data_IF_487522103764
#
_entry.id   IF_487522103764
#
_cell.length_a   1.000
_cell.length_b   1.000
_cell.length_c   1.000
_cell.angle_alpha   90.00
_cell.angle_beta   90.00
_cell.angle_gamma   90.00
#
_symmetry.space_group_name_H-M   'P 1'
#
loop_
_entity.id
_entity.type
_entity.pdbx_description
1 polymer ?
#
# COMPACT_ATOMS: atom_id res chain seq x y z
N UNK A 1 -29.60 -1.65 -15.89
CA UNK A 1 -28.92 -1.92 -14.43
C UNK A 1 -27.38 -1.51 -14.48
N UNK A 2 -26.70 -0.99 -13.55
CA UNK A 2 -25.36 -0.81 -13.42
C UNK A 2 -24.94 -2.12 -12.88
N UNK A 3 -24.17 -2.84 -13.08
CA UNK A 3 -23.41 -3.82 -12.93
C UNK A 3 -21.46 -3.75 -11.77
N UNK A 4 -21.76 -4.13 -10.86
CA UNK A 4 -20.59 -3.98 -10.36
C UNK A 4 -19.83 -4.81 -10.88
N UNK A 5 -18.64 -5.01 -11.30
CA UNK A 5 -17.77 -5.98 -11.07
C UNK A 5 -16.53 -5.92 -10.37
N UNK A 6 -16.32 -7.29 -9.59
CA UNK A 6 -15.71 -6.74 -8.21
C UNK A 6 -14.07 -6.88 -8.55
N UNK A 7 -13.49 -5.44 -8.30
CA UNK A 7 -12.24 -5.52 -8.40
C UNK A 7 -11.11 -6.24 -7.66
N UNK A 8 -10.30 -6.81 -8.67
CA UNK A 8 -9.02 -7.94 -7.91
C UNK A 8 -8.77 -7.41 -6.70
N UNK A 9 -7.66 -7.71 -5.56
CA UNK A 9 -7.37 -7.47 -4.33
C UNK A 9 -5.97 -6.52 -4.85
N UNK A 10 -5.16 -7.21 -6.23
CA UNK A 10 -3.91 -6.83 -6.70
C UNK A 10 -4.87 -5.36 -7.37
N UNK A 11 -5.49 -4.80 -7.70
CA UNK A 11 -5.83 -3.64 -8.53
C UNK A 11 -6.29 -2.90 -7.43
N UNK A 12 -6.87 -3.01 -6.43
CA UNK A 12 -7.10 -2.24 -5.02
C UNK A 12 -5.91 -2.15 -4.24
N UNK A 13 -4.95 -2.69 -4.32
CA UNK A 13 -3.76 -2.41 -3.57
C UNK A 13 -3.09 -1.45 -4.49
N UNK A 14 -3.09 -1.56 -5.63
CA UNK A 14 -2.20 -0.87 -6.62
C UNK A 14 -2.83 0.80 -6.73
N UNK A 15 -3.86 0.39 -6.48
CA UNK A 15 -4.86 2.08 -6.49
C UNK A 15 -4.58 2.56 -5.46
N UNK A 16 -4.04 1.54 -3.97
CA UNK A 16 -4.36 2.60 -2.69
C UNK A 16 -2.56 3.50 -2.80
N UNK A 17 -1.68 1.96 -3.28
CA UNK A 17 -0.56 2.72 -3.11
C UNK A 17 -0.37 4.17 -4.25
N UNK A 18 -1.12 4.04 -5.39
CA UNK A 18 -0.75 5.25 -6.05
C UNK A 18 -1.23 6.28 -5.72
N UNK A 19 -2.77 6.72 -4.92
CA UNK A 19 -3.25 7.15 -3.93
C UNK A 19 -2.51 7.94 -3.13
N UNK A 20 -1.38 6.79 -2.28
CA UNK A 20 -0.84 7.62 -1.34
C UNK A 20 0.41 7.87 -1.67
N UNK A 21 1.13 7.58 -2.75
CA UNK A 21 2.07 8.29 -3.05
C UNK A 21 2.13 9.75 -4.04
N UNK A 22 0.85 9.88 -4.49
CA UNK A 22 0.11 11.58 -5.33
C UNK A 22 0.20 12.03 -4.05
N UNK A 23 -0.94 11.79 -3.03
CA UNK A 23 -0.83 12.60 -1.70
C UNK A 23 0.03 12.76 -1.11
N UNK A 24 1.00 11.83 -0.93
CA UNK A 24 2.66 12.15 -0.02
C UNK A 24 3.19 13.35 -1.20
N UNK A 25 3.29 13.30 -2.11
CA UNK A 25 4.28 14.25 -3.14
C UNK A 25 3.73 15.46 -3.30
N UNK A 26 2.03 15.47 -2.71
CA UNK A 26 1.30 16.77 -2.62
C UNK A 26 1.75 17.53 -1.29
N UNK A 27 1.51 16.59 -0.29
CA UNK A 27 1.80 17.26 0.93
C UNK A 27 3.48 17.70 0.80
N UNK A 28 4.49 16.94 0.22
CA UNK A 28 5.89 17.70 0.25
C UNK A 28 5.71 18.89 -0.86
N UNK A 29 5.23 18.67 -1.75
CA UNK A 29 4.95 19.68 -2.37
C UNK A 29 4.68 21.66 -2.08
N UNK A 30 3.34 20.81 -1.26
CA UNK A 30 2.57 22.18 -0.67
C UNK A 30 3.47 23.10 0.51
N UNK A 31 4.02 21.77 1.17
CA UNK A 31 5.13 22.42 2.52
C UNK A 31 6.21 23.26 1.62
N UNK A 32 6.72 23.57 0.27
CA UNK A 32 7.30 24.20 -0.38
C UNK A 32 6.90 26.18 -0.11
N UNK A 33 5.24 25.89 -0.05
CA UNK A 33 4.74 27.17 -0.30
C UNK A 33 4.91 27.68 1.93
N UNK A 34 5.46 26.85 2.85
CA UNK A 34 6.10 27.70 4.28
C UNK A 34 6.64 28.72 4.26
N UNK A 35 6.09 29.94 4.46
CA UNK A 35 7.36 30.60 5.13
C UNK A 35 8.78 30.03 5.66
N UNK A 36 9.49 30.48 5.32
CA UNK A 36 11.09 30.18 5.57
C UNK A 36 11.79 28.46 5.20
N UNK A 37 10.54 28.07 4.79
CA UNK A 37 11.35 26.79 4.26
C UNK A 37 11.92 26.10 3.00
N UNK A 38 12.01 27.44 1.67
CA UNK A 38 12.66 27.10 0.73
C UNK A 38 14.11 27.85 1.33
N UNK A 39 13.87 29.15 2.02
CA UNK A 39 15.53 29.55 2.63
C UNK A 39 16.21 28.12 3.51
N UNK A 40 15.46 27.56 4.02
CA UNK A 40 16.19 26.14 4.89
C UNK A 40 16.90 25.19 3.74
N UNK A 41 16.08 24.87 3.06
CA UNK A 41 16.22 24.21 1.79
C UNK A 41 17.52 24.65 1.37
N UNK A 42 17.64 26.05 0.72
CA UNK A 42 18.59 26.64 0.23
C UNK A 42 19.81 26.89 1.11
N UNK A 43 19.59 26.85 2.27
CA UNK A 43 20.81 26.73 3.59
C UNK A 43 21.19 25.47 3.27
N UNK A 44 20.90 24.53 2.77
CA UNK A 44 21.07 23.15 2.51
C UNK A 44 20.23 22.70 4.04
N UNK A 45 19.40 22.98 4.57
CA UNK A 45 19.23 22.20 5.92
C UNK A 45 17.03 21.59 5.43
N UNK A 46 16.80 20.57 6.14
CA UNK A 46 15.51 20.23 6.10
C UNK A 46 15.18 19.29 7.37
N UNK A 47 14.24 19.99 8.27
CA UNK A 47 14.20 20.28 9.08
C UNK A 47 15.60 20.01 10.32
N UNK A 48 15.97 18.96 10.84
CA UNK A 48 17.50 18.74 11.30
C UNK A 48 18.44 17.99 10.51
N UNK A 49 17.95 17.87 9.46
CA UNK A 49 19.26 17.30 8.79
C UNK A 49 19.69 18.43 8.09
N UNK A 50 21.27 18.04 7.74
CA UNK A 50 21.92 18.42 6.35
C UNK A 50 21.38 17.74 5.01
N UNK A 51 21.37 18.87 4.10
CA UNK A 51 20.70 18.01 2.78
C UNK A 51 21.53 17.91 2.08
N UNK A 52 22.73 16.56 2.40
CA UNK A 52 24.01 16.08 1.27
C UNK A 52 23.80 14.86 0.99
N UNK A 53 24.15 13.99 -0.12
CA UNK A 53 24.23 12.73 -0.92
C UNK A 53 24.13 11.77 -0.03
N UNK A 54 23.83 11.44 1.15
CA UNK A 54 22.93 10.09 2.13
C UNK A 54 21.53 11.13 2.47
N UNK A 55 20.96 11.91 2.83
CA UNK A 55 19.72 12.59 2.89
C UNK A 55 19.18 12.44 1.58
N UNK A 56 19.36 12.59 0.14
CA UNK A 56 18.62 12.67 -0.94
C UNK A 56 18.38 11.39 -1.15
N UNK A 57 19.54 10.51 -1.09
CA UNK A 57 19.35 8.93 -1.31
C UNK A 57 18.18 8.36 -0.31
N UNK A 58 18.58 8.75 1.01
CA UNK A 58 17.64 7.83 1.81
C UNK A 58 16.12 8.53 1.62
N UNK A 59 15.65 9.19 1.14
CA UNK A 59 14.51 10.46 0.67
C UNK A 59 14.46 9.44 -0.72
N UNK A 60 14.71 9.08 -1.35
CA UNK A 60 14.85 8.53 -2.67
C UNK A 60 14.51 7.08 -2.22
N UNK A 61 14.65 6.78 -1.21
CA UNK A 61 14.29 5.05 -1.03
C UNK A 61 13.50 5.11 -0.56
N UNK A 62 12.70 5.98 0.39
CA UNK A 62 11.56 6.23 0.92
C UNK A 62 10.55 6.65 0.02
N UNK A 63 10.92 7.49 -1.00
CA UNK A 63 9.99 7.79 -1.80
C UNK A 63 9.62 6.54 -2.68
N UNK A 64 10.98 5.84 -3.42
CA UNK A 64 11.06 4.90 -3.71
C UNK A 64 10.07 3.45 -3.68
N UNK A 65 10.17 3.13 -2.60
CA UNK A 65 9.69 1.97 -1.94
C UNK A 65 8.24 1.68 -2.51
N UNK A 66 7.05 3.00 -1.94
CA UNK A 66 5.53 2.81 -2.37
C UNK A 66 5.50 2.92 -3.75
N UNK A 67 5.98 3.78 -4.45
CA UNK A 67 6.40 4.03 -5.83
C UNK A 67 6.19 2.62 -6.35
N UNK A 68 7.21 2.24 -5.88
CA UNK A 68 7.36 0.51 -6.55
C UNK A 68 6.38 -0.25 -5.94
N UNK A 69 5.72 -0.59 -4.65
CA UNK A 69 4.86 -1.44 -4.69
C UNK A 69 3.36 -1.24 -5.70
N UNK A 70 3.10 -0.03 -6.20
CA UNK A 70 1.97 -0.09 -7.42
C UNK A 70 2.27 -1.19 -8.35
N UNK A 71 3.35 -1.02 -8.77
CA UNK A 71 3.37 -2.25 -9.72
C UNK A 71 4.07 -3.88 -9.38
N UNK A 72 4.56 -3.95 -8.12
CA UNK A 72 4.81 -5.26 -7.62
C UNK A 72 3.69 -5.55 -6.71
N UNK A 73 2.66 -4.96 -6.22
CA UNK A 73 1.13 -5.23 -6.43
C UNK A 73 0.63 -5.82 -7.27
N UNK A 74 0.52 -5.66 -8.77
CA UNK A 74 -0.09 -6.34 -9.82
C UNK A 74 0.95 -7.73 -10.32
N UNK A 75 2.37 -7.78 -10.07
CA UNK A 75 3.17 -8.50 -10.88
C UNK A 75 3.27 -9.59 -10.11
N UNK A 76 3.43 -9.51 -8.20
CA UNK A 76 3.40 -10.50 -7.65
C UNK A 76 2.81 -11.63 -6.57
N UNK A 77 3.08 -13.03 -7.11
CA UNK A 77 1.92 -13.86 -6.38
C UNK A 77 1.26 -13.50 -5.78
N UNK A 78 0.22 -13.66 -5.17
CA UNK A 78 -0.65 -13.77 -4.39
C UNK A 78 -0.30 -14.05 -2.72
N UNK A 79 0.90 -15.02 -2.04
CA UNK A 79 1.09 -14.60 -1.33
C UNK A 79 2.64 -14.09 -0.55
N UNK A 80 3.10 -13.88 -2.02
CA UNK A 80 4.75 -12.98 -1.60
C UNK A 80 3.47 -11.40 -1.90
N UNK A 81 2.50 -11.09 -2.46
CA UNK A 81 2.21 -9.78 -2.53
C UNK A 81 1.42 -9.39 -1.22
N UNK A 82 0.57 -10.52 -0.97
CA UNK A 82 0.16 -10.45 0.86
C UNK A 82 1.42 -9.91 1.39
N UNK A 83 2.29 -10.44 1.46
CA UNK A 83 3.26 -10.18 2.88
C UNK A 83 4.19 -8.98 2.39
N UNK A 84 4.15 -8.80 1.41
CA UNK A 84 4.84 -7.77 1.08
C UNK A 84 4.49 -6.41 1.74
N UNK A 85 2.91 -6.49 1.20
CA UNK A 85 1.99 -5.08 1.39
C UNK A 85 1.89 -5.10 2.70
N UNK A 86 1.73 -6.20 3.29
CA UNK A 86 1.51 -6.03 4.96
C UNK A 86 2.65 -5.68 5.52
N UNK A 87 4.00 -6.04 5.09
CA UNK A 87 5.11 -5.45 5.63
C UNK A 87 5.37 -3.95 5.30
N UNK A 88 5.57 -3.39 4.04
CA UNK A 88 5.75 -2.51 3.99
C UNK A 88 4.32 -1.65 4.82
N UNK A 89 3.47 -1.57 4.56
CA UNK A 89 2.20 -0.46 4.96
C UNK A 89 2.42 -0.70 6.26
N UNK A 90 2.62 -1.27 7.39
CA UNK A 90 3.20 -1.50 8.20
C UNK A 90 4.27 -0.62 8.65
N UNK A 91 5.29 -0.67 7.98
CA UNK A 91 6.91 0.16 8.02
C UNK A 91 6.42 1.60 7.83
N UNK A 92 5.12 1.77 7.03
CA UNK A 92 5.46 3.54 6.79
C UNK A 92 3.92 4.34 7.77
N UNK A 93 3.38 3.53 8.49
CA UNK A 93 2.64 4.48 9.66
C UNK A 93 3.33 5.07 10.28
N UNK A 94 4.72 4.75 10.82
CA UNK A 94 5.36 5.55 12.04
C UNK A 94 6.62 6.53 10.95
N UNK A 95 6.53 6.25 9.76
CA UNK A 95 7.12 7.13 9.01
C UNK A 95 6.30 8.44 8.29
N UNK A 96 4.94 7.65 8.24
CA UNK A 96 3.76 8.92 8.14
C UNK A 96 3.47 10.33 9.61
N UNK A 97 4.08 9.35 10.55
CA UNK A 97 3.85 10.24 11.90
C UNK A 97 4.80 11.16 12.34
N UNK A 98 6.34 10.29 11.69
CA UNK A 98 7.37 11.21 11.84
C UNK A 98 7.31 12.56 10.77
N UNK A 99 7.27 12.34 9.63
CA UNK A 99 7.29 13.71 9.15
C UNK A 99 6.12 14.71 9.62
N UNK A 100 5.46 14.32 10.55
CA UNK A 100 4.71 15.82 11.31
C UNK A 100 5.81 16.37 12.74
N UNK A 101 5.98 15.51 13.01
CA UNK A 101 6.78 16.01 14.27
C UNK A 101 7.95 17.13 14.53
N UNK A 102 7.32 18.00 15.02
CA UNK A 102 8.29 19.25 15.53
C UNK A 102 7.35 20.16 14.87
N UNK A 103 6.21 20.24 14.27
CA UNK A 103 5.69 20.90 13.62
C UNK A 103 4.87 21.71 14.19
N UNK A 104 4.92 23.15 13.43
CA UNK A 104 3.94 24.59 14.36
C UNK A 104 2.61 24.32 14.23
N UNK A 105 1.95 24.17 15.54
CA UNK A 105 0.18 24.02 15.65
C UNK A 105 -0.41 25.03 14.29
N UNK A 106 0.57 26.03 14.48
CA UNK A 106 -0.40 26.89 12.77
C UNK A 106 -0.35 26.29 11.60
N UNK A 107 0.34 25.57 11.44
CA UNK A 107 0.01 24.20 10.18
C UNK A 107 -0.72 22.76 10.82
N UNK A 108 -1.04 22.06 12.37
CA UNK A 108 -1.81 21.14 12.88
C UNK A 108 -3.02 21.05 11.50
N UNK A 109 -3.64 21.91 10.84
CA UNK A 109 -4.52 21.42 9.85
C UNK A 109 -4.27 20.84 8.98
N UNK A 110 -3.01 20.91 8.38
CA UNK A 110 -2.28 20.81 7.20
C UNK A 110 -1.77 19.04 7.26
N UNK A 111 -0.96 19.34 8.25
CA UNK A 111 -0.65 17.85 9.00
C UNK A 111 -1.42 16.43 9.20
N UNK A 112 -2.57 17.35 10.23
CA UNK A 112 -3.12 16.23 10.88
C UNK A 112 -4.19 15.74 9.75
N UNK A 113 -4.91 16.65 8.52
CA UNK A 113 -5.21 16.30 7.32
C UNK A 113 -4.48 15.05 6.89
N UNK A 114 -3.05 15.52 6.66
CA UNK A 114 -2.16 14.49 5.85
C UNK A 114 -1.87 13.18 6.36
N UNK A 115 -1.64 13.26 8.09
CA UNK A 115 -1.24 12.20 8.53
C UNK A 115 -2.83 11.19 8.51
N UNK A 116 -4.02 11.76 8.46
CA UNK A 116 -5.38 11.00 8.73
C UNK A 116 -5.24 10.40 7.17
N UNK A 117 -5.20 11.27 6.34
CA UNK A 117 -5.57 10.29 5.09
C UNK A 117 -4.60 9.09 4.71
N UNK A 118 -3.24 9.49 4.65
CA UNK A 118 -2.29 8.54 4.45
C UNK A 118 -2.39 7.66 5.70
N UNK A 119 -2.49 7.69 6.79
CA UNK A 119 -3.11 6.55 7.99
C UNK A 119 -4.29 5.64 7.13
N UNK A 120 -4.79 6.26 6.98
CA UNK A 120 -6.20 5.54 6.24
C UNK A 120 -6.14 4.87 4.93
N UNK A 121 -4.76 4.98 3.84
CA UNK A 121 -4.87 4.38 2.83
C UNK A 121 -4.05 3.29 3.32
N UNK A 122 -2.95 3.28 4.30
CA UNK A 122 -2.37 2.10 4.95
C UNK A 122 -3.18 1.00 5.39
N UNK A 123 -4.23 1.59 6.04
CA UNK A 123 -5.24 1.15 6.79
C UNK A 123 -6.26 0.32 5.93
N UNK A 124 -6.51 0.69 4.68
CA UNK A 124 -7.24 0.32 3.45
C UNK A 124 -5.92 -0.83 3.04
N UNK A 125 -4.58 -0.41 2.71
CA UNK A 125 -3.76 -1.77 2.27
C UNK A 125 -3.78 -3.00 3.39
N UNK A 126 -3.38 -2.67 4.66
CA UNK A 126 -3.17 -3.63 5.65
C UNK A 126 -4.62 -4.29 5.40
N UNK A 127 -5.53 -3.69 5.96
CA UNK A 127 -7.13 -4.83 5.94
C UNK A 127 -7.43 -5.27 4.59
N UNK A 128 -6.83 -5.11 2.72
CA UNK A 128 -7.15 -5.46 1.90
C UNK A 128 -6.45 -6.72 1.74
N UNK A 129 -4.67 -6.54 2.20
CA UNK A 129 -3.78 -7.58 2.06
C UNK A 129 -4.03 -8.99 3.32
N UNK A 130 -4.64 -8.43 4.17
CA UNK A 130 -4.94 -9.27 5.81
C UNK A 130 -5.84 -9.98 5.00
N UNK A 131 -7.43 -9.58 4.77
CA UNK A 131 -8.26 -10.28 4.24
C UNK A 131 -8.36 -10.79 3.17
N UNK A 132 -7.43 -11.17 2.33
CA UNK A 132 -6.88 -11.16 0.61
C UNK A 132 -7.75 -12.92 0.69
N UNK A 133 -8.77 -13.22 -0.45
CA UNK A 133 -9.66 -14.33 -0.19
C UNK A 133 -8.62 -14.87 -0.80
N UNK A 134 -9.05 -16.47 0.36
CA UNK A 134 -8.36 -17.94 0.29
C UNK A 134 -9.18 -18.79 -0.83
N UNK A 135 -8.63 -19.20 -1.72
CA UNK A 135 -9.32 -20.35 -2.73
C UNK A 135 -9.33 -21.38 -2.00
N UNK A 136 -10.75 -21.84 -1.39
CA UNK A 136 -11.43 -23.14 -1.19
C UNK A 136 -10.65 -24.34 -2.16
N UNK A 137 -9.71 -25.01 -2.39
CA UNK A 137 -9.70 -26.39 -3.65
C UNK A 137 -10.98 -26.69 -3.32
N UNK A 138 -11.65 -26.66 -5.02
CA UNK A 138 -12.93 -27.43 -5.28
C UNK A 138 -12.73 -28.77 -4.95
N UNK A 139 -13.27 -28.99 -3.70
CA UNK A 139 -13.79 -30.41 -3.59
C UNK A 139 -14.07 -31.70 -4.78
N UNK A 140 -12.71 -32.37 -5.21
CA UNK A 140 -13.12 -33.38 -6.20
C UNK A 140 -14.39 -33.63 -5.62
N UNK A 141 -15.21 -33.45 -6.76
CA UNK A 141 -16.80 -34.97 -6.62
C UNK A 141 -16.13 -36.11 -6.70
N UNK A 142 -16.71 -36.88 -5.92
CA UNK A 142 -16.06 -38.13 -5.74
C UNK A 142 -16.69 -38.83 -6.86
N UNK A 143 -15.65 -39.28 -8.08
CA UNK A 143 -16.20 -39.71 -8.87
C UNK A 143 -16.46 -41.21 -8.73
N UNK A 144 -18.43 -40.97 -8.49
CA UNK A 144 -18.98 -42.29 -7.97
C UNK A 144 -18.36 -43.58 -9.26
N UNK A 145 -17.62 -44.25 -8.98
CA UNK A 145 -17.20 -45.88 -9.85
C UNK A 145 -18.08 -46.17 -10.27
N UNK A 146 -18.21 -46.47 -11.55
CA UNK A 146 -19.35 -46.65 -12.29
C UNK A 146 -19.47 -48.48 -12.21
N UNK A 147 -20.66 -48.76 -11.71
CA UNK A 147 -21.32 -49.92 -10.48
C UNK A 147 -20.76 -50.84 -11.24
N UNK A 148 -20.39 -51.96 -11.02
CA UNK A 148 -20.13 -53.28 -11.34
C UNK A 148 -21.73 -53.92 -11.13
N UNK A 149 -22.60 -53.37 -12.05
CA UNK A 149 -23.68 -54.90 -11.95
C UNK A 149 -23.71 -54.89 -13.27
N UNK A 150 -24.17 -55.99 -13.79
CA UNK A 150 -24.96 -56.71 -14.72
C UNK A 150 -23.55 -58.03 -16.08
N UNK A 151 -23.49 -59.03 -15.22
CA UNK A 151 -22.46 -60.23 -15.85
C UNK A 151 -22.83 -61.01 -14.71
N UNK A 152 -24.04 -61.46 -14.65
CA UNK A 152 -24.61 -63.09 -14.03
C UNK A 152 -25.93 -63.54 -14.02
N UNK A 153 -26.31 -62.81 -15.15
CA UNK A 153 -27.55 -63.52 -15.43
C UNK A 153 -27.91 -64.08 -16.61
N UNK A 154 -26.97 -65.38 -17.23
CA UNK A 154 -27.35 -66.05 -18.25
C UNK A 154 -26.24 -67.76 -18.17
N UNK A 155 -26.81 -68.35 -17.15
CA UNK A 155 -26.31 -69.39 -17.59
C UNK A 155 -27.72 -70.45 -16.44
#
# INVERSE_FOLDING_TARGET
MLEDRPIPVQGKLAAAWASFMLFYIYVDYLALYKPGFLDDIRAGVVHDFETGPLFVGASLTLVGIPALMIALSTILPARANRVVNLVVAALYIPVTIYNADGESLSYGYFYGLSIAVEVLLLAFILRSAWTWPRTSSPSVPDVVAPGRSSVEAAR
#
